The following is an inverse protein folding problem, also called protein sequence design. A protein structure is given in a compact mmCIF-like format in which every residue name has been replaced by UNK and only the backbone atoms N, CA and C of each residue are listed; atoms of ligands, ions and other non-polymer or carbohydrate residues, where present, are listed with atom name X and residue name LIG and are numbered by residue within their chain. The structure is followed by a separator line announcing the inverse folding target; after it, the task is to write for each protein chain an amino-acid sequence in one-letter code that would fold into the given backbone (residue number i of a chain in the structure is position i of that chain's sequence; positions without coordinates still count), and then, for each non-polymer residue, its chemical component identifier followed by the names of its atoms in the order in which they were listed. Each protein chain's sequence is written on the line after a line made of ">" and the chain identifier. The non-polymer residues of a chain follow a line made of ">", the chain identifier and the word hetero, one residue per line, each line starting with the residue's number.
data_IF_696486560731
#
_entry.id   IF_696486560731
#
_cell.length_a   1.000
_cell.length_b   1.000
_cell.length_c   1.000
_cell.angle_alpha   90.00
_cell.angle_beta   90.00
_cell.angle_gamma   90.00
#
_symmetry.space_group_name_H-M   'P 1'
#
loop_
_entity.id
_entity.type
_entity.pdbx_description
1 polymer ?
#
# COMPACT_ATOMS: atom_id res chain seq x y z
N UNK A 1 15.31 6.82 47.57
CA UNK A 1 15.85 7.62 46.16
C UNK A 1 14.86 7.08 45.48
N UNK A 2 14.31 7.99 44.78
CA UNK A 2 13.30 8.29 44.08
C UNK A 2 12.28 7.37 43.68
N UNK A 3 10.99 7.23 43.75
CA UNK A 3 10.17 6.77 42.66
C UNK A 3 9.82 7.84 41.42
N UNK A 4 10.34 7.43 40.33
CA UNK A 4 9.85 8.06 39.65
C UNK A 4 8.23 7.83 38.87
N UNK A 5 7.13 9.26 39.38
CA UNK A 5 6.17 8.71 38.91
C UNK A 5 6.10 8.81 37.43
N UNK A 6 5.62 7.83 36.64
CA UNK A 6 5.20 7.39 35.91
C UNK A 6 3.82 8.21 35.79
N UNK A 7 3.76 9.43 35.13
CA UNK A 7 2.41 10.09 34.80
C UNK A 7 1.85 8.79 33.37
N UNK A 8 1.09 8.01 33.84
CA UNK A 8 0.32 7.28 33.15
C UNK A 8 -0.52 7.79 32.96
N UNK A 9 -0.55 8.73 31.58
CA UNK A 9 -1.73 9.18 30.47
C UNK A 9 -2.27 8.46 29.70
N UNK A 10 -3.58 8.10 30.42
CA UNK A 10 -4.44 6.89 29.94
C UNK A 10 -4.59 6.90 28.27
N UNK A 11 -4.26 5.96 27.68
CA UNK A 11 -4.40 5.64 26.55
C UNK A 11 -5.69 6.16 26.05
N UNK A 12 -6.25 7.07 24.73
CA UNK A 12 -7.25 7.48 24.72
C UNK A 12 -8.31 6.26 24.61
N UNK A 13 -9.94 6.25 24.71
CA UNK A 13 -11.01 4.77 24.24
C UNK A 13 -10.41 4.52 23.18
N UNK A 14 -10.28 5.15 22.20
CA UNK A 14 -9.64 4.79 20.42
C UNK A 14 -8.42 4.29 20.86
N UNK A 15 -7.28 4.28 21.28
CA UNK A 15 -5.91 3.81 21.59
C UNK A 15 -6.03 2.48 22.05
N UNK A 16 -7.07 2.59 22.92
CA UNK A 16 -7.32 1.02 24.18
C UNK A 16 -7.83 -0.02 23.28
N UNK A 17 -8.89 0.33 22.32
CA UNK A 17 -9.56 -0.34 21.40
C UNK A 17 -9.09 -1.22 19.91
N UNK A 18 -8.06 0.02 19.68
CA UNK A 18 -7.15 -0.16 18.56
C UNK A 18 -5.78 -1.33 19.11
N UNK A 19 -5.56 -1.04 20.01
CA UNK A 19 -4.97 -1.99 21.14
C UNK A 19 -5.36 -3.68 21.23
N UNK A 20 -6.84 -3.76 21.54
CA UNK A 20 -7.02 -4.89 21.21
C UNK A 20 -7.99 -5.50 20.42
N UNK A 21 -7.92 -4.84 19.35
CA UNK A 21 -8.11 -5.27 18.51
C UNK A 21 -7.18 -5.76 17.51
N UNK A 22 -5.47 -5.45 17.44
CA UNK A 22 -3.94 -5.83 17.15
C UNK A 22 -3.64 -7.15 17.81
N UNK A 23 -4.59 -6.86 19.32
CA UNK A 23 -3.73 -7.98 20.28
C UNK A 23 -4.51 -8.77 19.73
N UNK A 24 -6.08 -9.02 19.14
CA UNK A 24 -6.81 -10.34 18.79
C UNK A 24 -6.48 -10.42 16.69
N UNK A 25 -5.75 -9.38 16.36
CA UNK A 25 -5.97 -9.16 14.67
C UNK A 25 -6.08 -10.46 14.28
N UNK A 26 -5.25 -12.00 14.65
CA UNK A 26 -5.95 -13.41 13.77
C UNK A 26 -6.97 -13.39 13.45
N UNK A 27 -8.18 -13.07 14.80
CA UNK A 27 -9.45 -13.57 14.99
C UNK A 27 -10.81 -12.11 14.15
N UNK A 28 -10.16 -10.88 14.47
CA UNK A 28 -10.76 -9.69 13.78
C UNK A 28 -10.23 -9.07 12.33
N UNK A 29 -9.24 -10.09 11.91
CA UNK A 29 -8.50 -9.94 10.09
C UNK A 29 -9.94 -9.26 9.30
N UNK A 30 -10.69 -10.17 9.20
CA UNK A 30 -11.95 -10.01 8.54
C UNK A 30 -12.60 -8.98 8.53
N UNK A 31 -12.89 -8.54 9.75
CA UNK A 31 -13.27 -7.31 10.07
C UNK A 31 -13.14 -5.95 9.61
N UNK A 32 -11.57 -6.30 10.07
CA UNK A 32 -11.31 -4.90 9.60
C UNK A 32 -10.93 -4.73 8.37
N UNK A 33 -11.45 -5.59 7.43
CA UNK A 33 -11.50 -5.56 5.87
C UNK A 33 -12.36 -4.61 5.51
N UNK A 34 -13.64 -4.63 6.18
CA UNK A 34 -14.91 -3.54 6.17
C UNK A 34 -15.01 -2.42 7.06
N UNK A 35 -13.31 -1.42 7.63
CA UNK A 35 -13.37 -0.57 8.35
C UNK A 35 -13.17 0.48 7.24
N UNK A 36 -13.35 1.44 7.62
CA UNK A 36 -13.07 2.57 6.63
C UNK A 36 -11.58 3.26 6.84
N UNK A 37 -11.19 3.69 5.82
CA UNK A 37 -9.62 3.36 5.62
C UNK A 37 -8.83 4.38 6.32
N UNK A 38 -9.26 5.34 7.48
CA UNK A 38 -8.27 5.81 8.07
C UNK A 38 -8.18 4.90 9.44
N UNK A 39 -9.56 4.32 10.38
CA UNK A 39 -9.37 3.73 10.85
C UNK A 39 -8.44 2.00 10.12
N UNK A 40 -8.75 1.40 9.31
CA UNK A 40 -7.93 0.54 9.40
C UNK A 40 -6.18 1.05 8.96
N UNK A 41 -5.78 2.11 8.60
CA UNK A 41 -4.28 2.73 8.70
C UNK A 41 -3.85 2.64 9.86
N UNK A 42 -4.83 3.47 11.40
CA UNK A 42 -4.83 3.16 12.41
C UNK A 42 -3.92 1.91 13.17
N UNK A 43 -5.20 0.95 12.97
CA UNK A 43 -4.75 -0.60 13.27
C UNK A 43 -2.92 -0.87 12.31
N UNK A 44 -3.24 -0.81 11.23
CA UNK A 44 -1.97 -1.25 10.38
C UNK A 44 -0.66 -0.51 11.07
N UNK A 45 -1.03 0.57 11.48
CA UNK A 45 -0.02 1.33 12.36
C UNK A 45 0.55 1.01 13.40
N UNK A 46 -0.46 0.57 14.27
CA UNK A 46 -0.38 0.13 15.31
C UNK A 46 0.42 -1.40 15.21
N UNK A 47 0.19 -2.30 14.48
CA UNK A 47 0.92 -3.25 14.07
C UNK A 47 2.25 -3.32 14.06
N UNK A 48 2.74 -2.02 13.40
CA UNK A 48 4.19 -1.21 12.80
C UNK A 48 4.82 -1.33 14.35
N UNK A 49 4.04 -0.34 15.12
CA UNK A 49 4.01 0.09 16.30
C UNK A 49 4.84 -1.11 17.18
N UNK A 50 3.73 -2.28 17.33
CA UNK A 50 3.86 -3.37 18.09
C UNK A 50 5.16 -4.66 18.18
N UNK A 51 5.85 -4.19 16.62
CA UNK A 51 6.43 -4.84 15.86
C UNK A 51 6.13 -6.08 15.19
N UNK A 52 4.76 -6.49 14.61
CA UNK A 52 3.98 -7.63 14.19
C UNK A 52 4.32 -7.38 12.89
N UNK A 53 5.31 -7.11 12.06
CA UNK A 53 5.81 -7.14 10.91
C UNK A 53 5.52 -8.11 10.06
N UNK A 54 5.19 -9.59 10.33
CA UNK A 54 5.05 -10.80 9.77
C UNK A 54 3.09 -10.40 9.29
N UNK A 55 2.41 -9.69 10.46
CA UNK A 55 0.95 -9.73 9.82
C UNK A 55 0.70 -8.67 8.77
N UNK A 56 1.47 -7.96 9.61
CA UNK A 56 1.50 -6.24 8.49
C UNK A 56 2.10 -6.51 7.13
N UNK A 57 2.74 -7.13 6.96
CA UNK A 57 3.71 -7.40 5.71
C UNK A 57 2.34 -8.39 4.89
N UNK A 58 1.89 -9.10 5.27
CA UNK A 58 0.67 -9.82 4.64
C UNK A 58 -0.37 -9.48 3.94
N UNK A 59 -1.06 -8.32 4.83
CA UNK A 59 -1.65 -7.28 4.43
C UNK A 59 -1.16 -6.74 3.18
N UNK A 60 -0.09 -5.85 3.27
CA UNK A 60 0.82 -4.98 2.85
C UNK A 60 1.33 -5.68 1.13
N UNK A 61 1.42 -6.81 1.57
CA UNK A 61 1.61 -7.48 0.54
C UNK A 61 0.36 -7.48 -0.65
N UNK A 62 -1.04 -7.65 -0.70
CA UNK A 62 -2.34 -8.01 -0.94
C UNK A 62 -2.37 -6.17 -1.49
N UNK A 63 -2.62 -6.77 -3.27
CA UNK A 63 -2.71 -5.35 -3.82
C UNK A 63 -3.97 -4.55 -3.82
N UNK A 64 -5.01 -5.02 -3.52
CA UNK A 64 -5.91 -4.23 -3.28
C UNK A 64 -6.25 -3.40 -2.21
N UNK A 65 -5.80 -4.41 -0.90
CA UNK A 65 -5.38 -3.57 0.69
C UNK A 65 -4.36 -2.06 0.61
N UNK A 66 -3.36 -2.78 -0.19
CA UNK A 66 -2.21 -1.61 -0.40
C UNK A 66 -2.80 -0.23 -0.93
N UNK A 67 -3.70 -0.48 -2.64
CA UNK A 67 -4.35 0.26 -3.00
C UNK A 67 -5.56 1.44 -2.46
N UNK A 68 -6.22 0.73 -0.84
CA UNK A 68 -6.49 1.73 0.00
C UNK A 68 -5.54 2.13 0.74
N UNK A 69 -4.80 2.20 1.78
CA UNK A 69 -3.67 2.38 2.28
C UNK A 69 -3.21 3.58 1.43
N UNK A 70 -2.38 3.16 0.59
CA UNK A 70 -2.14 4.63 -0.37
C UNK A 70 -3.23 5.84 -0.30
N UNK A 71 -4.38 5.67 -0.69
CA UNK A 71 -5.38 6.76 -0.38
C UNK A 71 -5.25 7.48 0.42
N UNK A 72 -4.80 6.94 1.83
CA UNK A 72 -4.60 8.07 2.99
C UNK A 72 -3.24 8.76 2.74
N UNK A 73 -3.85 10.21 2.12
CA UNK A 73 -2.75 10.57 1.77
C UNK A 73 -1.62 11.34 2.66
N UNK A 74 -2.35 11.70 3.79
CA UNK A 74 -1.99 12.25 4.61
C UNK A 74 -1.04 12.06 5.77
N UNK A 75 -1.15 10.51 5.73
CA UNK A 75 -0.45 9.58 6.29
C UNK A 75 0.78 8.99 5.78
N UNK A 76 1.10 9.73 4.57
CA UNK A 76 1.79 8.68 3.49
C UNK A 76 3.24 8.69 3.61
N UNK A 77 3.99 9.46 5.01
CA UNK A 77 5.13 9.66 5.91
C UNK A 77 4.84 8.06 6.64
N UNK A 78 4.20 8.44 7.39
CA UNK A 78 3.98 7.02 8.04
C UNK A 78 3.39 5.71 7.46
N UNK A 79 3.28 5.35 6.30
CA UNK A 79 3.04 4.73 5.21
C UNK A 79 4.49 4.57 4.32
N UNK A 80 5.53 5.54 4.48
CA UNK A 80 6.80 4.75 4.34
C UNK A 80 7.30 4.21 5.60
N UNK A 81 7.41 5.01 6.33
CA UNK A 81 7.92 4.22 7.61
C UNK A 81 7.77 2.23 7.96
N UNK A 82 6.40 2.60 7.70
CA UNK A 82 6.04 1.32 7.96
C UNK A 82 6.53 -0.24 6.68
N UNK A 83 6.75 0.16 5.26
CA UNK A 83 6.86 -0.11 4.54
C UNK A 83 8.35 0.02 4.42
N UNK A 84 9.41 0.90 4.73
CA UNK A 84 10.88 0.50 5.09
C UNK A 84 11.35 -0.42 5.97
N UNK A 85 10.42 -0.09 7.35
CA UNK A 85 10.49 -1.30 8.30
C UNK A 85 10.16 -2.96 7.79
N UNK A 86 8.84 -3.26 7.06
CA UNK A 86 8.67 -4.74 6.12
C UNK A 86 9.93 -4.91 5.04
N UNK A 87 10.64 -3.84 4.23
CA UNK A 87 11.77 -4.03 3.76
C UNK A 87 12.60 -4.34 4.60
N UNK A 88 13.52 -3.76 5.38
CA UNK A 88 14.01 -3.69 6.26
C UNK A 88 14.65 -5.56 7.27
N UNK A 89 13.11 -5.96 7.07
CA UNK A 89 12.73 -7.42 7.70
C UNK A 89 12.49 -8.09 6.61
N UNK A 90 12.82 -8.03 5.55
CA UNK A 90 13.17 -9.45 4.39
C UNK A 90 11.82 -8.97 3.66
N UNK A 91 10.80 -8.89 4.02
CA UNK A 91 9.17 -8.62 3.51
C UNK A 91 9.71 -7.92 2.23
N UNK A 92 9.72 -8.72 0.93
CA UNK A 92 10.16 -7.95 -0.38
C UNK A 92 8.79 -7.68 -1.09
N UNK A 93 7.50 -6.23 0.14
CA UNK A 93 6.73 -6.38 -0.27
C UNK A 93 6.86 -5.33 -1.99
N UNK A 94 7.60 -4.34 -2.22
CA UNK A 94 7.93 -3.83 -3.65
C UNK A 94 7.43 -4.95 -4.62
N UNK A 95 8.54 -5.96 -4.41
CA UNK A 95 8.21 -7.01 -5.59
C UNK A 95 7.06 -7.67 -5.64
N UNK A 96 6.27 -7.71 -4.31
CA UNK A 96 4.89 -8.82 -4.82
C UNK A 96 3.92 -7.88 -4.98
N UNK A 97 4.00 -6.16 -4.48
CA UNK A 97 3.27 -5.47 -5.55
C UNK A 97 3.26 -5.21 -6.90
N UNK A 98 4.55 -5.22 -7.14
CA UNK A 98 4.71 -5.18 -8.58
C UNK A 98 4.54 -5.96 -9.53
N UNK A 99 4.64 -7.20 -9.21
CA UNK A 99 4.24 -8.56 -10.30
C UNK A 99 2.96 -8.67 -9.66
N UNK A 100 2.39 -8.20 -8.59
CA UNK A 100 0.46 -8.75 -8.65
C UNK A 100 -0.21 -7.65 -9.64
N UNK A 101 0.66 -6.61 -9.37
CA UNK A 101 0.18 -5.18 -10.36
C UNK A 101 0.36 -6.19 -11.87
N UNK A 102 1.61 -6.04 -12.43
CA UNK A 102 1.79 -6.48 -14.00
C UNK A 102 1.10 -7.88 -14.05
N UNK A 103 0.72 -8.91 -13.10
CA UNK A 103 0.11 -9.80 -13.75
C UNK A 103 -1.12 -9.56 -13.84
N UNK A 104 -2.20 -8.91 -12.75
CA UNK A 104 -3.32 -7.90 -13.24
C UNK A 104 -3.37 -7.57 -14.48
N UNK A 105 -2.60 -6.50 -14.85
CA UNK A 105 -2.37 -5.69 -16.49
C UNK A 105 -2.66 -7.23 -16.96
N UNK A 106 -1.90 -7.97 -17.32
CA UNK A 106 -2.16 -9.23 -18.41
C UNK A 106 -3.79 -10.01 -18.26
N UNK A 107 -4.13 -10.19 -17.25
CA UNK A 107 -5.67 -10.46 -17.08
C UNK A 107 -6.62 -9.33 -17.79
N UNK A 108 -6.22 -7.67 -17.29
CA UNK A 108 -7.08 -6.52 -17.86
C UNK A 108 -7.12 -6.30 -19.19
N UNK A 109 -6.12 -6.94 -20.35
CA UNK A 109 -5.61 -6.11 -21.52
C UNK A 109 -6.49 -6.40 -22.02
N UNK A 110 -7.35 -7.69 -22.14
CA UNK A 110 -8.86 -7.44 -22.99
C UNK A 110 -10.00 -7.18 -22.56
N UNK A 111 -10.19 -6.33 -21.21
CA UNK A 111 -11.12 -5.74 -20.80
C UNK A 111 -11.37 -3.95 -21.17
N UNK A 112 -12.47 -3.79 -21.24
CA UNK A 112 -13.05 -2.28 -21.35
C UNK A 112 -12.06 -1.35 -21.12
N UNK A 113 -12.02 -0.10 -22.00
CA UNK A 113 -11.40 1.39 -21.59
C UNK A 113 -10.97 1.53 -20.57
N UNK A 114 -12.35 1.58 -19.76
CA UNK A 114 -12.54 1.93 -18.30
C UNK A 114 -12.11 1.45 -17.47
N UNK A 115 -11.95 -0.22 -17.68
CA UNK A 115 -11.04 -1.10 -16.53
C UNK A 115 -9.63 -0.64 -16.35
N UNK A 116 -8.95 -0.43 -17.87
CA UNK A 116 -7.62 -0.31 -17.93
C UNK A 116 -7.72 1.18 -17.13
N UNK A 117 -7.97 1.93 -17.80
CA UNK A 117 -8.18 3.59 -17.34
C UNK A 117 -7.77 3.61 -15.97
N UNK A 118 -8.30 2.73 -15.63
CA UNK A 118 -8.50 2.89 -13.72
C UNK A 118 -7.01 2.27 -12.94
N UNK A 119 -6.35 0.97 -13.90
CA UNK A 119 -5.86 0.02 -13.58
C UNK A 119 -4.28 1.15 -13.60
N UNK A 120 -4.34 1.77 -15.17
CA UNK A 120 -2.86 2.93 -15.09
C UNK A 120 -2.93 3.45 -14.25
N UNK A 121 -4.53 4.36 -13.48
CA UNK A 121 -4.41 5.62 -12.77
C UNK A 121 -3.91 4.93 -11.19
N UNK A 122 -3.96 4.01 -11.12
CA UNK A 122 -3.83 3.18 -9.79
C UNK A 122 -2.12 2.44 -10.29
N UNK A 123 -2.26 2.54 -11.16
CA UNK A 123 -0.10 2.03 -11.63
C UNK A 123 0.78 3.04 -11.04
N UNK A 124 0.21 4.56 -11.83
CA UNK A 124 1.37 5.39 -11.56
C UNK A 124 1.27 6.22 -10.31
N UNK A 125 -0.16 5.84 -9.17
CA UNK A 125 0.00 6.20 -7.91
C UNK A 125 0.87 5.03 -7.05
N UNK A 126 1.45 3.65 -7.43
CA UNK A 126 1.38 2.80 -6.76
C UNK A 126 3.66 2.86 -7.25
N UNK A 127 3.90 2.97 -8.84
CA UNK A 127 4.70 3.10 -9.10
C UNK A 127 5.52 4.63 -8.70
N UNK A 128 4.60 5.56 -8.46
CA UNK A 128 5.08 6.91 -7.78
C UNK A 128 5.23 6.56 -6.33
N UNK A 129 4.62 6.34 -5.74
CA UNK A 129 4.81 5.46 -4.52
C UNK A 129 6.63 4.91 -4.08
N UNK A 130 6.32 3.92 -5.23
CA UNK A 130 8.03 2.79 -5.03
C UNK A 130 8.93 4.18 -5.11
N UNK A 131 8.83 4.84 -6.23
CA UNK A 131 9.36 5.81 -6.92
C UNK A 131 10.22 6.43 -5.52
N UNK A 132 9.43 7.25 -4.84
CA UNK A 132 9.47 7.75 -3.49
C UNK A 132 9.86 6.94 -2.24
N UNK A 133 10.11 5.62 -2.57
CA UNK A 133 10.19 4.98 -1.54
C UNK A 133 12.09 4.22 -1.95
N UNK A 134 12.14 4.50 -3.53
CA UNK A 134 13.88 4.39 -3.60
C UNK A 134 13.93 2.96 -4.35
N UNK A 135 12.47 2.21 -4.70
CA UNK A 135 12.67 1.24 -5.25
C UNK A 135 12.12 1.12 -6.85
N UNK A 136 13.40 1.64 -7.20
CA UNK A 136 13.11 2.01 -8.76
C UNK A 136 13.05 0.87 -9.74
N UNK A 137 13.71 -0.31 -9.58
CA UNK A 137 13.71 -1.46 -10.56
C UNK A 137 11.67 -2.10 -10.21
N UNK A 138 11.44 -2.00 -9.41
CA UNK A 138 10.08 -2.22 -9.19
C UNK A 138 9.26 -1.20 -9.44
N UNK A 139 9.35 -0.02 -9.19
CA UNK A 139 8.36 0.54 -9.95
C UNK A 139 8.29 0.82 -11.40
N UNK A 140 9.92 1.04 -12.18
CA UNK A 140 9.58 0.84 -13.89
C UNK A 140 8.82 -0.17 -14.20
N UNK A 141 9.30 -1.60 -13.46
CA UNK A 141 8.08 -2.49 -13.87
C UNK A 141 6.69 -2.35 -13.47
N UNK A 142 5.99 -1.64 -12.84
CA UNK A 142 5.09 -1.20 -12.67
C UNK A 142 4.37 -0.17 -13.90
N UNK A 143 5.06 0.77 -14.37
CA UNK A 143 5.27 1.56 -15.35
C UNK A 143 5.14 0.91 -16.59
N UNK A 144 5.97 -0.08 -16.94
CA UNK A 144 6.10 -0.51 -17.89
C UNK A 144 4.87 -1.65 -18.43
N UNK A 145 4.21 -2.12 -17.09
CA UNK A 145 3.05 -2.90 -16.97
C UNK A 145 1.99 -2.08 -17.96
N UNK A 146 2.25 -0.44 -17.34
CA UNK A 146 0.83 0.35 -17.77
C UNK A 146 1.06 1.00 -19.06
N UNK A 147 2.73 1.16 -19.42
CA UNK A 147 3.07 1.42 -20.90
C UNK A 147 2.15 -0.05 -21.68
N UNK A 148 2.23 -0.34 -21.25
CA UNK A 148 2.10 -2.05 -22.38
C UNK A 148 0.37 -2.00 -22.36
N UNK A 149 -0.47 -1.81 -21.56
CA UNK A 149 -1.73 -1.24 -21.50
C UNK A 149 -1.89 -0.32 -21.92
N UNK A 150 -1.71 0.62 -22.41
CA UNK A 150 -1.60 1.83 -22.93
C UNK A 150 -1.80 1.48 -24.52
N UNK A 151 -0.43 1.27 -24.95
CA UNK A 151 0.02 0.86 -26.52
C UNK A 151 -0.88 -0.20 -26.96
N UNK A 152 -2.07 -1.12 -26.78
CA UNK A 152 -2.68 -1.36 -27.12
C UNK A 152 -4.13 -1.17 -27.28
N UNK A 153 -4.17 0.32 -27.32
CA UNK A 153 -5.80 1.44 -27.93
C UNK A 153 -5.03 2.92 -28.74
N UNK A 154 -5.11 2.84 -30.14
CA UNK A 154 -4.95 3.84 -30.46
C UNK A 154 -5.15 5.05 -30.69
N UNK A 155 -5.91 5.41 -29.04
CA UNK A 155 -6.45 6.75 -29.20
C UNK A 155 -5.11 7.79 -28.18
N UNK A 156 -5.47 8.87 -28.59
CA UNK A 156 -4.54 10.10 -28.12
C UNK A 156 -4.24 10.04 -26.73
N UNK A 157 -5.37 9.71 -25.99
CA UNK A 157 -5.52 9.69 -24.34
C UNK A 157 -3.74 8.94 -23.95
N UNK A 158 -4.14 7.69 -24.72
CA UNK A 158 -3.30 6.90 -24.29
C UNK A 158 -1.70 7.44 -24.52
N UNK A 159 -1.63 8.06 -25.71
CA UNK A 159 -0.07 8.41 -25.76
C UNK A 159 -0.01 9.57 -24.67
N UNK A 160 -0.51 10.27 -24.01
CA UNK A 160 0.14 11.18 -23.30
C UNK A 160 0.43 10.25 -22.21
N UNK A 161 -0.03 9.27 -21.59
CA UNK A 161 0.32 8.18 -20.63
C UNK A 161 1.15 7.80 -20.83
N UNK A 162 1.70 6.81 -21.75
CA UNK A 162 2.63 6.59 -22.22
C UNK A 162 3.95 7.17 -22.39
N UNK A 163 3.48 8.69 -22.48
CA UNK A 163 5.00 9.84 -22.03
C UNK A 163 5.09 10.20 -20.58
N UNK A 164 3.67 9.73 -19.90
CA UNK A 164 4.14 10.32 -18.20
C UNK A 164 4.61 8.60 -17.70
N UNK A 165 4.53 7.45 -18.25
CA UNK A 165 5.43 6.36 -18.02
C UNK A 165 6.62 6.87 -18.03
N UNK A 166 7.55 7.68 -19.38
CA UNK A 166 9.14 7.38 -19.31
C UNK A 166 9.52 8.70 -18.98
N UNK A 167 8.94 9.55 -18.60
CA UNK A 167 8.83 10.79 -17.53
C UNK A 167 9.63 10.98 -16.39
N UNK A 168 8.50 9.77 -15.61
CA UNK A 168 8.92 9.19 -14.41
C UNK A 168 9.71 8.10 -14.07
#
# INVERSE_FOLDING_TARGET
>A
MAAVELDWIPETLYNTAISAVVDNYSRSRKDIRSLPENIRFDVYYKLYQQGQLCQLGGEFCELEVFAKVLRASDKRHLLHHCFQALMDHGVKVSFVLANSFSRRCSYIAESDAHVKEKAIQFGFILGGFLSDAGWYCDAEKVFLSCLQLSTLHDEVLHWYRAVECCVR
#
